data_IF_029048601790
#
_entry.id   IF_029048601790
#
_cell.length_a   1.000
_cell.length_b   1.000
_cell.length_c   1.000
_cell.angle_alpha   90.00
_cell.angle_beta   90.00
_cell.angle_gamma   90.00
#
_symmetry.space_group_name_H-M   'P 1'
#
loop_
_entity.id
_entity.type
_entity.pdbx_description
1 polymer ?
#
# COMPACT_ATOMS: atom_id res chain seq x y z
N UNK A 1 -5.59 4.47 -7.39
CA UNK A 1 -7.07 4.54 -7.39
C UNK A 1 -8.04 3.24 -7.48
N UNK A 2 -7.60 2.30 -8.21
CA UNK A 2 -8.42 1.03 -8.39
C UNK A 2 -8.05 0.47 -7.27
N UNK A 3 -6.72 0.27 -6.93
CA UNK A 3 -6.19 -0.55 -5.78
C UNK A 3 -6.67 0.44 -4.54
N UNK A 4 -6.58 1.08 -4.07
CA UNK A 4 -6.81 2.30 -2.84
C UNK A 4 -8.17 1.82 -2.52
N UNK A 5 -9.32 1.47 -2.87
CA UNK A 5 -10.59 1.51 -2.43
C UNK A 5 -11.08 -0.13 -2.29
N UNK A 6 -9.91 -1.09 -3.01
CA UNK A 6 -11.03 -2.52 -2.77
C UNK A 6 -9.54 -3.40 -1.82
N UNK A 7 -8.17 -3.12 -1.86
CA UNK A 7 -7.49 -4.08 -1.23
C UNK A 7 -7.27 -3.88 0.33
N UNK A 8 -7.78 -3.10 1.22
CA UNK A 8 -7.81 -2.92 2.84
C UNK A 8 -9.30 -3.70 2.58
N UNK A 9 -10.15 -3.62 1.84
CA UNK A 9 -11.50 -4.56 2.44
C UNK A 9 -11.28 -5.80 1.86
N UNK A 10 -10.79 -6.03 0.63
CA UNK A 10 -10.72 -7.32 -0.07
C UNK A 10 -9.80 -8.40 1.14
N UNK A 11 -8.56 -8.01 2.16
CA UNK A 11 -7.98 -8.38 2.46
C UNK A 11 -8.68 -8.73 4.27
N UNK A 12 -9.35 -7.83 4.48
CA UNK A 12 -9.95 -7.81 5.85
C UNK A 12 -11.21 -8.41 5.88
N UNK A 13 -12.18 -8.81 4.73
CA UNK A 13 -13.08 -9.85 4.04
C UNK A 13 -12.71 -11.10 3.82
N UNK A 14 -11.09 -11.54 3.31
CA UNK A 14 -10.91 -12.80 3.66
C UNK A 14 -10.42 -13.00 5.11
N UNK A 15 -10.18 -11.92 6.12
CA UNK A 15 -9.67 -12.40 7.60
C UNK A 15 -11.38 -12.89 8.30
N UNK A 16 -12.51 -11.65 7.77
CA UNK A 16 -13.53 -11.96 8.54
C UNK A 16 -14.57 -13.11 8.06
N UNK A 17 -14.19 -13.80 6.99
CA UNK A 17 -14.79 -15.13 6.16
C UNK A 17 -14.08 -16.04 6.57
N UNK A 18 -12.95 -16.43 7.91
CA UNK A 18 -12.66 -17.64 8.51
C UNK A 18 -13.18 -17.64 9.64
N UNK A 19 -13.66 -16.77 10.28
CA UNK A 19 -14.46 -17.11 11.35
C UNK A 19 -15.85 -17.08 11.88
N UNK A 20 -17.01 -17.34 10.50
CA UNK A 20 -18.39 -17.49 10.96
C UNK A 20 -18.50 -17.92 9.47
N UNK A 21 -18.86 -19.21 9.06
CA UNK A 21 -19.30 -19.57 7.84
C UNK A 21 -18.89 -20.91 7.81
N UNK A 22 -19.98 -21.99 8.38
CA UNK A 22 -19.99 -23.29 7.90
C UNK A 22 -20.72 -23.14 6.50
N UNK A 23 -20.14 -22.86 5.29
CA UNK A 23 -20.01 -22.92 4.24
C UNK A 23 -19.37 -23.93 3.62
N UNK A 24 -19.89 -25.19 3.42
CA UNK A 24 -19.16 -26.55 2.90
C UNK A 24 -18.47 -26.25 1.44
N UNK A 25 -17.16 -25.69 1.51
CA UNK A 25 -16.24 -25.92 0.36
C UNK A 25 -15.95 -27.31 0.56
N UNK A 26 -17.11 -28.28 -0.05
CA UNK A 26 -16.28 -29.62 -0.72
C UNK A 26 -15.10 -29.69 -0.45
N UNK A 27 -14.39 -30.18 1.03
CA UNK A 27 -12.67 -30.72 0.04
C UNK A 27 -13.02 -31.27 -0.89
N UNK A 28 -11.72 -30.40 -1.44
CA UNK A 28 -11.58 -31.61 -3.18
C UNK A 28 -10.77 -32.06 -1.95
N UNK A 29 -10.99 -33.39 -2.73
CA UNK A 29 -10.40 -34.59 -2.20
C UNK A 29 -8.97 -34.11 -1.99
N UNK A 30 -7.88 -33.76 -1.69
CA UNK A 30 -6.94 -33.31 -1.49
C UNK A 30 -6.33 -34.25 -0.90
N UNK A 31 -5.94 -35.12 -2.05
CA UNK A 31 -5.09 -36.68 -2.11
C UNK A 31 -4.11 -36.21 -1.20
N UNK A 32 -3.35 -36.85 0.07
CA UNK A 32 -2.87 -35.75 0.86
C UNK A 32 -1.43 -36.28 -0.12
N UNK A 33 -0.09 -34.95 -0.26
CA UNK A 33 0.68 -35.27 -0.92
C UNK A 33 1.23 -36.69 -0.45
N UNK A 34 2.02 -38.02 -1.00
CA UNK A 34 2.45 -38.42 -0.80
C UNK A 34 4.04 -38.87 -1.53
N UNK A 35 4.81 -39.07 -0.67
CA UNK A 35 6.17 -39.08 -1.11
C UNK A 35 6.20 -39.69 -2.38
N UNK A 36 7.39 -39.21 -3.44
CA UNK A 36 7.75 -39.61 -4.59
C UNK A 36 8.64 -40.66 -4.38
N UNK A 37 9.47 -41.57 -3.59
CA UNK A 37 10.19 -42.62 -3.27
C UNK A 37 9.22 -43.46 -2.12
N UNK A 38 8.25 -43.28 -1.46
CA UNK A 38 8.16 -43.99 -0.72
C UNK A 38 6.78 -43.82 -0.95
N UNK A 39 5.75 -44.37 -1.68
CA UNK A 39 4.52 -43.89 -2.30
C UNK A 39 3.15 -44.17 -1.19
N UNK A 40 3.51 -45.34 -0.17
CA UNK A 40 3.24 -45.52 1.08
C UNK A 40 3.33 -44.54 2.15
N UNK A 41 3.95 -43.42 1.73
CA UNK A 41 4.09 -42.51 2.91
C UNK A 41 3.74 -40.82 2.59
N UNK A 42 2.94 -40.45 3.61
CA UNK A 42 2.45 -39.15 3.56
C UNK A 42 3.70 -38.24 4.06
N UNK A 43 3.01 -37.03 3.28
CA UNK A 43 4.33 -36.08 3.13
C UNK A 43 3.48 -34.43 4.63
N UNK A 44 4.55 -34.97 5.40
CA UNK A 44 4.32 -34.50 6.74
C UNK A 44 5.17 -33.91 7.53
N UNK A 45 6.85 -33.78 7.17
CA UNK A 45 7.86 -33.16 7.80
C UNK A 45 8.20 -32.08 6.45
N UNK A 46 8.59 -31.42 7.36
CA UNK A 46 9.87 -30.11 6.50
C UNK A 46 11.40 -30.37 6.81
N UNK A 47 11.77 -30.50 5.72
CA UNK A 47 12.91 -30.60 5.77
C UNK A 47 13.72 -28.97 5.62
N UNK A 48 14.39 -28.73 6.69
CA UNK A 48 14.67 -27.22 7.08
C UNK A 48 16.11 -27.10 6.66
N UNK A 49 16.63 -28.19 7.00
CA UNK A 49 18.33 -28.05 5.96
C UNK A 49 18.18 -27.76 4.12
N UNK A 50 17.14 -28.35 3.24
CA UNK A 50 16.94 -28.78 2.25
C UNK A 50 15.58 -27.97 1.59
N UNK A 51 15.01 -27.37 2.73
CA UNK A 51 13.77 -26.15 1.98
C UNK A 51 12.71 -27.20 1.19
N UNK A 52 12.29 -28.33 1.54
CA UNK A 52 11.90 -28.92 1.02
C UNK A 52 10.94 -29.84 1.82
N UNK A 53 9.50 -30.19 1.11
CA UNK A 53 8.83 -30.88 2.47
C UNK A 53 8.95 -32.23 2.12
N UNK A 54 8.91 -32.88 2.92
CA UNK A 54 9.45 -34.77 2.98
C UNK A 54 8.67 -35.62 3.50
N UNK A 55 8.96 -37.23 3.92
CA UNK A 55 8.28 -37.77 4.50
C UNK A 55 8.76 -38.62 5.24
N UNK A 56 8.71 -39.36 6.40
CA UNK A 56 9.28 -40.18 7.46
C UNK A 56 10.74 -41.02 6.62
N UNK A 57 10.29 -41.87 5.72
CA UNK A 57 11.18 -42.51 5.91
C UNK A 57 12.34 -41.89 4.91
N UNK A 58 12.29 -40.97 3.92
CA UNK A 58 13.04 -39.83 3.74
C UNK A 58 14.52 -39.26 4.83
N UNK A 59 13.43 -39.35 5.94
CA UNK A 59 13.89 -38.65 6.99
C UNK A 59 14.94 -39.96 8.65
N UNK A 60 14.34 -41.13 7.99
CA UNK A 60 15.09 -41.97 9.10
C UNK A 60 16.04 -42.95 8.14
N UNK A 61 15.91 -43.28 6.75
CA UNK A 61 16.88 -44.12 6.15
C UNK A 61 17.35 -43.55 4.86
N UNK A 62 16.11 -42.52 4.30
CA UNK A 62 16.85 -41.70 3.19
C UNK A 62 17.64 -40.57 2.91
N UNK A 63 17.17 -39.89 2.05
CA UNK A 63 18.49 -38.93 2.16
C UNK A 63 18.33 -37.51 2.94
N UNK A 64 17.26 -37.45 3.65
CA UNK A 64 17.56 -36.34 4.92
C UNK A 64 17.68 -37.44 6.07
N UNK A 65 18.37 -37.86 6.22
CA UNK A 65 18.94 -38.74 7.61
C UNK A 65 19.40 -37.71 8.15
N UNK A 66 20.56 -36.87 7.80
CA UNK A 66 21.80 -36.18 8.77
C UNK A 66 20.91 -34.67 8.88
N UNK A 67 20.07 -34.31 8.32
CA UNK A 67 19.38 -33.15 7.83
C UNK A 67 18.36 -32.80 8.98
N UNK A 68 18.20 -31.51 9.68
CA UNK A 68 17.70 -30.57 10.85
C UNK A 68 15.96 -30.95 9.68
N UNK A 69 15.12 -31.24 10.24
CA UNK A 69 13.19 -31.34 10.05
C UNK A 69 12.48 -30.48 11.03
N UNK A 70 11.21 -30.05 10.66
CA UNK A 70 10.08 -30.20 11.63
C UNK A 70 8.78 -30.15 11.31
N UNK A 71 7.98 -30.47 12.05
CA UNK A 71 6.54 -31.13 11.53
C UNK A 71 5.99 -30.00 10.37
N UNK A 72 5.41 -30.56 9.12
CA UNK A 72 5.22 -29.67 8.05
C UNK A 72 4.39 -28.50 8.53
N UNK A 73 2.78 -29.06 9.70
CA UNK A 73 2.11 -27.84 9.92
C UNK A 73 3.11 -26.91 10.31
N UNK A 74 4.02 -26.41 11.61
CA UNK A 74 3.95 -25.84 12.00
C UNK A 74 5.08 -24.72 11.46
N UNK A 75 5.64 -25.04 10.56
CA UNK A 75 6.44 -24.91 9.39
C UNK A 75 5.47 -23.86 8.61
N UNK A 76 4.45 -24.78 8.19
CA UNK A 76 3.21 -23.90 7.28
C UNK A 76 2.58 -22.59 8.08
N UNK A 77 2.48 -22.53 9.65
CA UNK A 77 1.47 -22.23 10.16
C UNK A 77 2.96 -20.59 10.61
N UNK A 78 3.91 -21.22 10.82
CA UNK A 78 4.56 -20.15 11.26
C UNK A 78 5.12 -19.42 9.54
N UNK A 79 5.30 -19.87 8.51
CA UNK A 79 5.47 -18.67 7.22
C UNK A 79 4.20 -18.73 6.78
N UNK A 80 3.34 -19.22 6.78
CA UNK A 80 1.87 -18.43 6.82
C UNK A 80 1.48 -16.69 7.64
N UNK A 81 1.60 -17.19 8.49
CA UNK A 81 1.81 -16.09 10.05
C UNK A 81 2.85 -15.03 9.39
N UNK A 82 4.04 -15.17 8.82
CA UNK A 82 5.51 -13.98 8.77
C UNK A 82 4.30 -13.39 7.73
N UNK A 83 4.07 -13.86 6.79
CA UNK A 83 3.78 -13.74 5.30
C UNK A 83 2.88 -12.36 5.61
N UNK A 84 1.47 -13.04 6.23
CA UNK A 84 0.28 -12.26 6.91
C UNK A 84 0.90 -11.20 7.45
N UNK A 85 1.96 -11.17 8.28
CA UNK A 85 2.83 -10.03 9.14
C UNK A 85 3.08 -9.25 7.91
N UNK A 86 3.77 -9.49 7.14
CA UNK A 86 4.11 -8.80 5.67
C UNK A 86 3.39 -7.54 5.23
N UNK A 87 2.11 -8.69 4.77
CA UNK A 87 1.57 -8.22 3.89
C UNK A 87 0.56 -7.04 5.08
N UNK A 88 0.38 -6.99 6.18
CA UNK A 88 -0.14 -5.80 7.04
C UNK A 88 0.70 -4.79 6.77
N UNK A 89 2.30 -5.20 6.97
CA UNK A 89 3.06 -3.90 7.26
C UNK A 89 3.45 -3.30 5.30
N UNK A 90 3.07 -3.82 4.29
CA UNK A 90 2.85 -3.14 3.33
C UNK A 90 1.96 -2.55 3.20
N UNK A 91 0.77 -3.27 3.50
CA UNK A 91 -0.68 -2.16 3.16
C UNK A 91 -0.30 -0.72 4.30
N UNK A 92 0.14 -0.73 5.61
CA UNK A 92 0.22 0.20 7.01
C UNK A 92 1.24 1.24 5.62
N UNK A 93 2.39 0.71 5.06
CA UNK A 93 2.86 1.30 4.61
C UNK A 93 2.42 2.40 3.12
N UNK A 94 1.57 1.81 2.73
CA UNK A 94 1.43 2.13 1.35
C UNK A 94 -0.16 3.17 1.97
N UNK A 95 -0.42 3.31 3.03
CA UNK A 95 -1.62 3.67 3.42
C UNK A 95 -1.09 5.20 4.19
N UNK A 96 0.39 5.28 5.06
CA UNK A 96 1.09 6.30 4.97
C UNK A 96 1.20 6.56 3.93
N UNK A 97 2.34 6.28 2.64
CA UNK A 97 2.58 6.88 1.34
C UNK A 97 1.38 7.95 0.70
N UNK A 98 0.53 7.32 0.60
CA UNK A 98 -0.92 8.05 0.25
C UNK A 98 -1.14 9.27 0.58
N UNK A 99 -1.15 9.30 2.27
CA UNK A 99 -1.41 10.36 3.61
C UNK A 99 -0.38 11.78 2.92
N UNK A 100 1.08 10.99 2.72
CA UNK A 100 1.86 11.93 2.68
C UNK A 100 1.71 12.51 0.98
N UNK A 101 1.30 11.55 0.36
CA UNK A 101 0.80 12.08 -1.33
C UNK A 101 -0.24 13.44 -1.17
N UNK A 102 -1.37 12.87 -0.19
CA UNK A 102 -2.15 13.95 -0.08
C UNK A 102 -1.89 15.26 0.56
N UNK A 103 -0.93 15.43 1.58
CA UNK A 103 -0.21 16.26 2.28
C UNK A 103 0.71 17.46 1.34
N UNK A 104 0.88 16.22 0.23
CA UNK A 104 2.05 17.60 -1.12
C UNK A 104 0.62 17.92 -2.17
N UNK A 105 0.00 17.24 -2.43
CA UNK A 105 -0.97 17.79 -3.03
C UNK A 105 -1.50 18.82 -2.19
N UNK A 106 -1.79 18.93 -1.24
CA UNK A 106 -2.34 20.14 -0.58
C UNK A 106 -1.43 20.98 -0.76
N UNK A 107 -0.43 20.82 0.11
CA UNK A 107 1.12 21.95 0.28
C UNK A 107 1.17 22.63 -1.44
N UNK A 108 0.84 22.17 -2.67
CA UNK A 108 1.16 22.55 -4.07
C UNK A 108 0.20 23.26 -4.21
N UNK A 109 -1.45 22.51 -3.70
CA UNK A 109 -2.09 23.96 -4.18
C UNK A 109 -2.49 25.28 -3.83
N UNK A 110 -1.90 24.83 -2.06
CA UNK A 110 -1.67 26.37 -1.32
C UNK A 110 -0.73 27.69 -1.81
N UNK A 111 0.17 26.67 -1.78
CA UNK A 111 1.74 27.67 -2.91
C UNK A 111 1.04 28.39 -3.71
N UNK A 112 0.62 27.52 -5.13
CA UNK A 112 0.16 28.07 -6.26
C UNK A 112 -1.25 29.24 -5.85
N UNK A 113 -2.08 28.96 -4.70
CA UNK A 113 -3.34 29.81 -4.79
C UNK A 113 -2.30 31.16 -3.86
N UNK A 114 -1.65 30.73 -2.66
CA UNK A 114 -0.68 32.12 -2.26
C UNK A 114 0.05 32.79 -3.90
N UNK A 115 0.94 32.16 -4.27
CA UNK A 115 1.21 32.64 -5.26
C UNK A 115 0.64 33.61 -6.36
N UNK A 116 -0.94 33.21 -6.96
CA UNK A 116 -1.68 33.70 -7.64
C UNK A 116 -2.19 34.90 -6.73
N UNK A 117 -2.34 35.02 -5.35
CA UNK A 117 -3.16 35.45 -4.36
C UNK A 117 -2.14 37.28 -4.30
N UNK A 118 -0.25 37.15 -4.57
CA UNK A 118 0.81 37.32 -4.58
C UNK A 118 0.29 38.50 -5.96
N UNK A 119 0.10 37.77 -7.00
CA UNK A 119 0.57 38.28 -8.59
C UNK A 119 -0.78 39.47 -8.14
N UNK A 120 -1.89 38.91 -8.14
CA UNK A 120 -3.28 39.97 -7.92
C UNK A 120 -3.30 40.98 -7.19
N UNK A 121 -2.47 41.24 -6.19
CA UNK A 121 -2.68 41.86 -5.13
C UNK A 121 -1.33 42.99 -5.44
N UNK A 122 -0.46 42.64 -6.16
CA UNK A 122 0.25 43.37 -7.28
C UNK A 122 0.43 44.07 -8.58
N UNK A 123 -0.96 43.21 -9.01
CA UNK A 123 -1.35 44.48 -10.38
C UNK A 123 -2.69 44.88 -9.76
N UNK A 124 -3.45 44.83 -8.87
CA UNK A 124 -4.42 45.99 -7.99
C UNK A 124 -3.76 46.96 -7.47
N UNK A 125 -2.64 47.22 -6.80
CA UNK A 125 -1.82 47.93 -6.82
C UNK A 125 -1.21 49.07 -7.80
N UNK A 126 -0.83 48.52 -8.58
CA UNK A 126 -0.12 48.67 -10.25
C UNK A 126 -1.61 49.82 -10.99
N UNK A 127 -3.00 48.86 -10.86
CA UNK A 127 -3.58 50.07 -11.04
C UNK A 127 -4.06 50.78 -10.56
N UNK A 128 -4.07 51.37 -9.08
CA UNK A 128 -4.42 51.74 -8.65
C UNK A 128 -3.51 52.85 -8.38
N UNK A 129 -2.53 52.68 -8.82
CA UNK A 129 -1.28 54.01 -9.34
C UNK A 129 -1.38 54.61 -10.32
N UNK A 130 -2.09 54.14 -11.69
CA UNK A 130 -2.39 54.54 -12.59
C UNK A 130 -3.52 55.24 -12.98
N UNK A 131 -4.56 54.94 -11.74
CA UNK A 131 -5.93 55.40 -11.82
C UNK A 131 -5.60 57.52 -11.07
N UNK A 132 -4.54 56.91 -9.85
CA UNK A 132 -4.31 58.26 -9.20
C UNK A 132 -3.60 59.05 -10.15
N UNK A 133 -2.46 58.99 -11.05
CA UNK A 133 -1.55 59.40 -11.62
C UNK A 133 -2.75 60.06 -12.73
N UNK A 134 -3.43 59.14 -13.53
CA UNK A 134 -4.41 60.10 -14.32
C UNK A 134 -5.50 60.63 -14.02
N UNK A 135 -5.70 60.82 -12.82
CA UNK A 135 -6.68 61.72 -12.15
C UNK A 135 -5.71 62.98 -11.94
N UNK A 136 -4.42 63.12 -11.60
CA UNK A 136 -4.01 63.75 -11.26
C UNK A 136 -3.58 64.88 -12.77
N UNK A 137 -3.12 63.88 -13.53
CA UNK A 137 -2.77 64.73 -15.34
C UNK A 137 -4.19 65.17 -15.52
N UNK A 138 -5.40 64.80 -15.17
CA UNK A 138 -6.64 65.57 -15.48
C UNK A 138 -6.63 66.75 -14.78
N UNK A 139 -6.60 66.90 -13.61
CA UNK A 139 -6.98 68.05 -12.93
C UNK A 139 -5.90 69.13 -13.46
N UNK A 140 -5.05 68.84 -13.48
CA UNK A 140 -3.25 69.75 -14.05
C UNK A 140 -3.85 70.11 -15.29
N UNK A 141 -4.36 69.31 -16.35
CA UNK A 141 -4.77 69.83 -17.75
C UNK A 141 -5.83 70.90 -17.86
N UNK A 142 -6.55 70.83 -16.85
CA UNK A 142 -7.85 71.47 -16.51
C UNK A 142 -7.28 72.91 -15.94
N UNK A 143 -6.20 72.90 -15.55
CA UNK A 143 -5.81 74.10 -14.72
C UNK A 143 -5.18 74.82 -15.70
N UNK A 144 -4.58 74.40 -16.77
CA UNK A 144 -4.14 75.03 -17.69
C UNK A 144 -4.77 75.98 -18.93
N UNK A 145 -5.55 74.96 -18.92
CA UNK A 145 -6.80 75.17 -19.86
C UNK A 145 -7.68 76.76 -19.48
N UNK A 146 -7.43 77.06 -18.22
CA UNK A 146 -8.17 78.47 -17.44
C UNK A 146 -7.43 79.32 -17.71
N UNK A 147 -6.25 79.63 -18.00
CA UNK A 147 -5.58 80.81 -18.21
C UNK A 147 -5.46 81.11 -20.24
#
# INVERSE_FOLDING_TARGET
WIVSLTWPDLYKQQQEGKNDSTETLKPKECKEPMCQEHDDERINIYCVTCQVPTCSMCKVFGQHKDCEVAPLPNIYQTQKSELSNAIDNLVSSNSRLQALLSQMEDTCRVVQENAQRAKQGLAERFDLLYAILEERKGILLEQIGKE
#
